data_IF_607642299957
#
_entry.id   IF_607642299957
#
_cell.length_a   1.000
_cell.length_b   1.000
_cell.length_c   1.000
_cell.angle_alpha   90.00
_cell.angle_beta   90.00
_cell.angle_gamma   90.00
#
_symmetry.space_group_name_H-M   'P 1'
#
loop_
_entity.id
_entity.type
_entity.pdbx_description
1 polymer ?
#
# COMPACT_ATOMS: atom_id res chain seq x y z
N UNK A 1 -2.54 21.42 6.56
CA UNK A 1 -2.80 20.07 6.04
C UNK A 1 -1.74 19.39 5.27
N UNK A 2 -1.72 18.20 6.30
CA UNK A 2 -1.36 17.24 6.02
C UNK A 2 -1.01 16.65 4.47
N UNK A 3 0.37 16.99 3.76
CA UNK A 3 0.53 16.81 1.97
C UNK A 3 0.41 15.67 1.64
N UNK A 4 0.43 14.48 2.60
CA UNK A 4 0.27 12.77 2.67
C UNK A 4 -1.61 12.68 2.72
N UNK A 5 -1.52 11.75 1.54
CA UNK A 5 -3.11 11.06 1.07
C UNK A 5 -3.62 10.57 3.04
N UNK A 6 -4.33 9.98 3.35
CA UNK A 6 -5.04 9.21 4.27
C UNK A 6 -4.36 8.04 3.76
N UNK A 7 -3.99 7.04 4.83
CA UNK A 7 -4.10 5.25 4.40
C UNK A 7 -4.93 4.84 4.87
N UNK A 8 -5.64 4.13 3.09
CA UNK A 8 -6.90 3.30 2.60
C UNK A 8 -6.85 2.51 3.40
N UNK A 9 -5.49 1.50 3.06
CA UNK A 9 -5.57 0.27 3.65
C UNK A 9 -4.33 -0.21 4.68
N UNK A 10 -4.54 -1.43 5.30
CA UNK A 10 -3.66 -1.49 6.66
C UNK A 10 -2.96 -3.33 6.50
N UNK A 11 -1.80 -3.13 6.64
CA UNK A 11 -0.72 -4.32 7.05
C UNK A 11 -1.70 -5.49 7.33
N UNK A 12 -1.71 -6.72 7.03
CA UNK A 12 -2.60 -8.16 7.55
C UNK A 12 -3.50 -7.52 6.20
N UNK A 13 -3.84 -6.76 5.73
CA UNK A 13 -5.51 -6.90 5.30
C UNK A 13 -5.29 -7.58 3.89
N UNK A 14 -6.45 -8.68 4.00
CA UNK A 14 -6.28 -8.97 2.76
C UNK A 14 -7.78 -8.90 1.35
N UNK A 15 -7.46 -8.53 0.14
CA UNK A 15 -8.37 -8.17 -0.85
C UNK A 15 -8.01 -9.18 -2.11
N UNK A 16 -8.52 -9.92 -3.08
CA UNK A 16 -8.50 -10.57 -4.01
C UNK A 16 -7.66 -11.72 -3.71
N UNK A 17 -6.87 -11.77 -3.05
CA UNK A 17 -6.05 -13.14 -2.97
C UNK A 17 -4.65 -12.30 -2.99
N UNK A 18 -4.56 -10.70 -2.47
CA UNK A 18 -3.35 -10.25 -2.21
C UNK A 18 -3.65 -9.38 -0.63
N UNK A 19 -2.16 -9.45 0.09
CA UNK A 19 -2.27 -9.45 0.99
C UNK A 19 -1.03 -8.50 1.40
N UNK A 20 -1.47 -6.66 2.11
CA UNK A 20 -0.57 -6.09 2.28
C UNK A 20 0.49 -6.25 3.34
N UNK A 21 1.61 -6.24 3.09
CA UNK A 21 2.90 -6.62 3.58
C UNK A 21 3.55 -5.24 4.46
N UNK A 22 3.16 -4.26 3.96
CA UNK A 22 3.45 -2.81 4.03
C UNK A 22 2.70 -2.13 3.69
N UNK A 23 2.89 -0.26 4.40
CA UNK A 23 2.37 0.77 4.36
C UNK A 23 3.13 2.08 5.08
N UNK A 24 3.78 2.42 3.61
CA UNK A 24 4.97 3.35 4.03
C UNK A 24 4.63 4.86 3.41
N UNK A 25 3.93 5.73 4.31
CA UNK A 25 3.92 7.28 3.66
C UNK A 25 5.36 7.74 3.51
N UNK A 26 4.58 8.34 1.96
CA UNK A 26 6.01 8.97 1.35
C UNK A 26 5.98 10.59 1.28
N UNK A 27 6.50 11.27 2.46
CA UNK A 27 6.31 12.95 2.58
C UNK A 27 6.80 13.67 1.55
N UNK A 28 7.93 13.11 0.69
CA UNK A 28 8.50 14.03 -0.04
C UNK A 28 7.59 13.72 -1.82
N UNK A 29 6.95 12.46 -1.46
CA UNK A 29 5.83 12.27 -2.52
C UNK A 29 4.78 12.97 -2.53
N UNK A 30 4.19 13.22 -0.92
CA UNK A 30 2.74 13.32 -1.02
C UNK A 30 2.09 11.90 -1.37
N UNK A 31 2.64 11.18 -1.29
CA UNK A 31 1.81 9.69 -1.28
C UNK A 31 2.08 8.72 -0.40
N UNK A 32 1.24 7.46 -0.34
CA UNK A 32 1.28 6.55 0.49
C UNK A 32 1.70 4.91 -0.91
N UNK A 33 2.76 4.81 -0.40
CA UNK A 33 3.07 3.15 -0.87
C UNK A 33 2.57 2.11 0.10
N UNK A 34 1.99 0.96 -1.04
CA UNK A 34 1.66 0.02 -0.18
C UNK A 34 2.25 -0.97 -0.93
N UNK A 35 2.90 -2.36 -0.20
CA UNK A 35 3.44 -3.60 -0.61
C UNK A 35 2.85 -4.25 -0.57
N UNK A 36 1.99 -5.25 -1.70
CA UNK A 36 1.18 -6.20 -1.38
C UNK A 36 1.94 -7.35 -2.09
N UNK A 37 1.40 -9.01 -1.84
CA UNK A 37 1.90 -10.29 -2.43
C UNK A 37 1.05 -11.19 -1.96
N UNK A 38 0.83 -11.15 -3.31
CA UNK A 38 -0.67 -12.63 -3.72
C UNK A 38 -0.14 -14.04 -3.38
N UNK A 39 -1.32 -14.34 -2.10
CA UNK A 39 -0.72 -15.45 -1.20
C UNK A 39 -0.31 -16.96 -1.88
N UNK A 40 -1.20 -16.92 -3.49
CA UNK A 40 -0.76 -18.20 -4.12
C UNK A 40 0.03 -18.38 -5.09
N UNK A 41 0.49 -17.18 -5.89
CA UNK A 41 1.59 -16.93 -6.64
C UNK A 41 2.81 -16.78 -6.48
N UNK A 42 3.03 -16.05 -5.08
CA UNK A 42 3.63 -14.90 -4.56
C UNK A 42 4.13 -13.65 -5.67
N UNK A 43 3.44 -13.53 -6.28
CA UNK A 43 3.19 -12.03 -7.04
C UNK A 43 3.44 -10.44 -6.17
N UNK A 44 4.31 -10.17 -6.04
CA UNK A 44 4.49 -8.97 -5.31
C UNK A 44 3.92 -7.24 -6.57
N UNK A 45 3.57 -6.75 -5.73
CA UNK A 45 2.66 -5.62 -5.96
C UNK A 45 2.98 -3.95 -5.22
N UNK A 46 3.57 -3.11 -5.73
CA UNK A 46 3.95 -1.98 -5.11
C UNK A 46 2.64 -0.59 -5.77
N UNK A 47 1.72 -0.73 -5.05
CA UNK A 47 0.91 0.51 -5.15
C UNK A 47 0.94 1.48 -4.42
N UNK A 48 1.46 2.92 -5.87
CA UNK A 48 1.36 3.78 -4.85
C UNK A 48 0.44 4.54 -5.03
N UNK A 49 -0.39 5.27 -4.15
CA UNK A 49 -1.19 6.23 -4.60
C UNK A 49 -1.27 7.28 -4.02
N UNK A 50 -1.61 8.53 -4.62
CA UNK A 50 -1.75 9.93 -4.82
C UNK A 50 -2.43 10.55 -4.65
N UNK A 51 -3.44 11.37 -3.99
CA UNK A 51 -5.12 12.43 -4.45
C UNK A 51 -4.04 13.26 -5.05
#
# INVERSE_FOLDING_TARGET
>A
MSAVPEKTMYVGQNSNGFEVKDVTPLEALRSVAYQLEHKQSGARLLHLYNQ
#
